data_IF_418358662276
#
_entry.id   IF_418358662276
#
_cell.length_a   1.000
_cell.length_b   1.000
_cell.length_c   1.000
_cell.angle_alpha   90.00
_cell.angle_beta   90.00
_cell.angle_gamma   90.00
#
_symmetry.space_group_name_H-M   'P 1'
#
loop_
_entity.id
_entity.type
_entity.pdbx_description
1 polymer ?
#
# COMPACT_ATOMS: atom_id res chain seq x y z
N UNK A 1 -4.37 17.65 6.91
CA UNK A 1 -5.49 16.64 5.98
C UNK A 1 -6.41 15.78 7.02
N UNK A 2 -7.13 15.42 6.33
CA UNK A 2 -8.60 14.42 6.65
C UNK A 2 -7.53 13.22 7.31
N UNK A 3 -6.63 12.34 6.90
CA UNK A 3 -6.01 11.69 7.95
C UNK A 3 -5.21 11.98 8.70
N UNK A 4 -4.27 13.36 9.23
CA UNK A 4 -3.55 13.82 10.38
C UNK A 4 -4.91 14.19 11.26
N UNK A 5 -5.92 14.96 10.76
CA UNK A 5 -7.00 14.32 12.22
C UNK A 5 -7.35 13.63 12.34
N UNK A 6 -8.08 12.48 12.12
CA UNK A 6 -7.92 10.89 12.03
C UNK A 6 -6.78 10.20 13.13
N UNK A 7 -5.36 10.61 13.13
CA UNK A 7 -4.24 10.43 13.82
C UNK A 7 -4.31 11.01 14.77
N UNK A 8 -4.81 12.70 15.18
CA UNK A 8 -4.44 13.30 16.18
C UNK A 8 -5.63 13.05 17.13
N UNK A 9 -6.81 12.75 16.73
CA UNK A 9 -8.13 11.80 17.57
C UNK A 9 -8.06 11.03 18.24
N UNK A 10 -6.54 9.83 17.85
CA UNK A 10 -6.47 8.83 17.94
C UNK A 10 -5.76 8.48 19.87
N UNK A 11 -6.44 7.61 20.75
CA UNK A 11 -5.94 7.96 21.57
C UNK A 11 -4.56 7.44 21.71
N UNK A 12 -3.63 7.75 22.56
CA UNK A 12 -2.27 6.69 22.50
C UNK A 12 -1.61 7.23 21.33
N UNK A 13 -1.52 7.87 20.44
CA UNK A 13 -1.09 8.00 19.18
C UNK A 13 0.70 8.76 19.14
N UNK A 14 1.53 7.93 19.32
CA UNK A 14 2.77 8.31 19.11
C UNK A 14 2.90 10.22 18.53
N UNK A 15 4.22 10.85 19.30
CA UNK A 15 3.69 11.92 18.78
C UNK A 15 4.81 11.94 17.55
N UNK A 16 6.25 10.71 17.14
CA UNK A 16 6.42 10.44 16.20
C UNK A 16 5.89 10.54 14.57
N UNK A 17 4.54 9.88 15.12
CA UNK A 17 3.58 9.65 14.13
C UNK A 17 2.61 11.03 13.98
N UNK A 18 2.30 11.44 14.56
CA UNK A 18 1.59 12.93 14.79
C UNK A 18 2.64 13.98 14.01
N UNK A 19 3.60 14.18 14.62
CA UNK A 19 4.64 15.30 13.73
C UNK A 19 6.53 14.36 12.99
N UNK A 20 5.37 13.94 12.25
CA UNK A 20 6.02 13.06 10.76
C UNK A 20 7.21 14.19 10.53
N UNK A 21 8.85 14.12 10.61
CA UNK A 21 9.68 15.06 10.19
C UNK A 21 10.01 15.03 8.60
N UNK A 22 9.18 13.88 7.92
CA UNK A 22 9.10 13.92 6.46
C UNK A 22 8.08 13.43 6.22
N UNK A 23 7.00 13.97 5.27
CA UNK A 23 6.05 13.06 4.48
C UNK A 23 6.05 13.55 3.28
N UNK A 24 5.70 12.31 2.39
CA UNK A 24 5.73 11.56 0.93
C UNK A 24 4.35 11.41 0.74
N UNK A 25 4.58 11.93 -0.66
CA UNK A 25 3.21 11.87 -1.35
C UNK A 25 2.88 10.42 -2.09
N UNK A 26 3.83 9.97 -2.81
CA UNK A 26 3.80 8.69 -3.72
C UNK A 26 5.12 7.57 -2.85
N UNK A 27 4.97 6.75 -3.40
CA UNK A 27 6.06 4.92 -3.11
C UNK A 27 7.36 5.56 -3.59
N UNK A 28 7.72 6.17 -4.83
CA UNK A 28 8.62 6.63 -5.23
C UNK A 28 9.83 7.69 -4.72
N UNK A 29 9.21 8.39 -4.53
CA UNK A 29 9.62 9.41 -3.05
C UNK A 29 10.64 9.40 -2.31
N UNK A 30 9.33 8.37 -1.40
CA UNK A 30 9.90 6.89 -0.37
C UNK A 30 11.14 6.66 -0.43
N UNK A 31 10.77 5.76 -1.53
CA UNK A 31 11.95 4.82 -1.65
C UNK A 31 13.32 5.95 -2.11
N UNK A 32 13.57 6.94 -2.71
CA UNK A 32 14.55 7.60 -2.67
C UNK A 32 15.07 8.36 -1.15
N UNK A 33 13.76 8.65 -0.70
CA UNK A 33 14.39 9.42 1.01
C UNK A 33 15.15 8.00 1.79
N UNK A 34 14.34 6.66 1.87
CA UNK A 34 15.07 5.62 2.25
C UNK A 34 16.78 5.16 1.67
N UNK A 35 16.75 5.04 0.49
CA UNK A 35 17.91 5.10 -0.24
C UNK A 35 19.26 6.28 0.32
N UNK A 36 18.49 7.01 0.29
CA UNK A 36 19.72 8.06 0.75
C UNK A 36 19.84 8.43 2.58
N UNK A 37 19.60 7.34 3.06
CA UNK A 37 19.46 6.96 4.41
C UNK A 37 18.88 8.17 5.27
N UNK A 38 17.96 9.03 5.01
CA UNK A 38 17.17 9.70 5.98
C UNK A 38 16.19 8.91 6.78
N UNK A 39 15.81 7.53 6.42
CA UNK A 39 15.09 7.06 7.71
C UNK A 39 14.71 5.49 6.87
N UNK A 40 13.80 4.52 7.59
CA UNK A 40 13.11 3.66 7.34
C UNK A 40 11.23 3.60 7.23
N UNK A 41 11.17 3.06 6.33
CA UNK A 41 9.17 3.39 6.12
C UNK A 41 8.93 1.70 6.16
N UNK A 42 6.99 1.79 6.91
CA UNK A 42 6.81 0.78 6.57
C UNK A 42 5.81 0.87 5.35
N UNK A 43 5.72 -0.22 4.55
CA UNK A 43 4.58 -0.13 3.57
C UNK A 43 4.05 -1.18 3.02
N UNK A 44 2.84 -1.40 2.77
CA UNK A 44 1.83 -2.51 1.84
C UNK A 44 3.03 -3.65 1.39
N UNK A 45 2.63 -4.86 1.45
CA UNK A 45 3.82 -5.62 0.63
C UNK A 45 3.72 -5.30 -1.03
N UNK A 46 2.13 -5.06 -1.47
CA UNK A 46 2.20 -4.71 -2.84
C UNK A 46 2.78 -3.47 -3.47
N UNK A 47 3.11 -2.61 -2.11
CA UNK A 47 3.80 -1.20 -2.79
C UNK A 47 5.32 -2.02 -2.90
N UNK A 48 5.86 -2.91 -1.68
CA UNK A 48 7.12 -3.24 -2.08
C UNK A 48 7.68 -4.03 -3.36
N UNK A 49 6.74 -4.18 -4.21
CA UNK A 49 6.82 -4.76 -5.59
C UNK A 49 6.59 -3.50 -6.59
N UNK A 50 7.03 -2.65 -5.71
CA UNK A 50 7.11 -0.78 -7.39
C UNK A 50 7.91 -1.34 -7.82
N UNK A 51 7.88 -0.73 -9.22
CA UNK A 51 8.78 -1.06 -10.17
C UNK A 51 10.49 -0.32 -9.58
N UNK A 52 9.86 1.15 -8.80
CA UNK A 52 11.04 2.09 -8.19
C UNK A 52 11.68 1.63 -6.91
N UNK A 53 11.57 0.29 -6.96
CA UNK A 53 11.93 0.08 -5.68
C UNK A 53 13.60 -0.30 -5.50
N UNK A 54 14.43 -0.51 -6.89
CA UNK A 54 15.67 -1.16 -6.75
C UNK A 54 16.21 -1.77 -6.03
N UNK A 55 17.55 -1.29 -5.18
CA UNK A 55 17.95 -2.05 -4.75
C UNK A 55 17.73 -2.43 -3.10
N UNK A 56 16.08 -1.53 -2.86
CA UNK A 56 15.99 -1.27 -1.41
C UNK A 56 15.57 -2.96 -0.45
N UNK A 57 16.05 -3.34 0.36
CA UNK A 57 15.06 -4.62 1.13
C UNK A 57 13.92 -4.00 1.39
N UNK A 58 12.95 -5.34 1.59
CA UNK A 58 11.81 -5.52 2.42
C UNK A 58 12.27 -6.73 3.55
N UNK A 59 11.17 -6.38 4.39
CA UNK A 59 11.21 -7.29 5.58
C UNK A 59 9.94 -7.28 6.04
N UNK A 60 8.94 -8.49 6.29
CA UNK A 60 7.37 -8.20 6.34
C UNK A 60 7.60 -8.44 8.03
N UNK A 61 7.01 -7.26 8.85
CA UNK A 61 6.36 -6.99 10.04
C UNK A 61 6.49 -8.00 10.69
N UNK A 62 6.84 -8.67 12.02
CA UNK A 62 6.49 -9.77 12.58
C UNK A 62 5.35 -9.77 13.72
N UNK A 63 5.01 -8.63 14.12
CA UNK A 63 4.13 -8.32 14.40
C UNK A 63 4.43 -6.69 15.00
N UNK A 64 2.62 -5.88 15.28
CA UNK A 64 1.61 -6.10 14.84
C UNK A 64 1.57 -6.58 13.05
N UNK A 65 0.62 -6.56 12.84
CA UNK A 65 0.20 -7.42 11.27
C UNK A 65 -0.79 -6.40 11.19
N UNK A 66 0.00 -5.61 9.76
CA UNK A 66 -1.05 -4.17 9.54
C UNK A 66 -1.13 -4.98 7.77
N UNK A 67 -2.78 -4.58 7.62
CA UNK A 67 -3.50 -5.26 6.59
C UNK A 67 -4.00 -3.97 5.83
N UNK A 68 -4.00 -3.93 4.33
CA UNK A 68 -3.97 -3.10 3.66
C UNK A 68 -4.63 -4.04 2.16
N UNK A 69 -6.54 -3.32 2.27
CA UNK A 69 -7.15 -4.29 1.63
C UNK A 69 -6.92 -2.99 0.52
N UNK A 70 -6.94 -3.48 -0.83
CA UNK A 70 -7.28 -3.26 -2.49
C UNK A 70 -8.62 -3.61 -3.04
N UNK A 71 -9.13 -2.47 -3.51
CA UNK A 71 -10.45 -3.55 -3.70
C UNK A 71 -10.84 -2.56 -5.66
N UNK A 72 -11.49 -3.69 -6.37
CA UNK A 72 -12.15 -2.97 -7.25
C UNK A 72 -13.51 -3.16 -6.92
N UNK A 73 -14.06 -1.58 -7.34
CA UNK A 73 -15.31 -1.37 -6.88
C UNK A 73 -16.20 -1.09 -8.16
N UNK A 74 -17.43 -1.95 -8.19
CA UNK A 74 -18.59 -1.99 -9.24
C UNK A 74 -19.98 -1.00 -8.79
N UNK A 75 -20.50 -0.35 -9.59
CA UNK A 75 -21.48 0.44 -9.44
C UNK A 75 -22.91 -1.13 -8.85
N UNK A 76 -23.44 -1.07 -7.94
CA UNK A 76 -24.82 -2.07 -7.48
C UNK A 76 -25.65 -1.65 -8.84
N UNK A 77 -25.90 -2.52 -9.49
CA UNK A 77 -27.20 -2.87 -10.58
C UNK A 77 -26.81 -2.22 -11.61
N UNK A 78 -25.59 -2.21 -12.38
CA UNK A 78 -25.22 -2.08 -13.65
C UNK A 78 -24.50 -2.88 -14.22
N UNK A 79 -24.67 -3.64 -14.88
CA UNK A 79 -23.94 -4.60 -15.85
C UNK A 79 -22.57 -4.08 -15.95
N UNK A 80 -21.37 -4.92 -16.28
CA UNK A 80 -20.16 -4.53 -16.80
C UNK A 80 -20.42 -4.34 -18.09
N UNK A 81 -19.68 -3.24 -18.86
CA UNK A 81 -19.77 -3.29 -20.27
C UNK A 81 -18.48 -3.91 -20.83
N UNK A 82 -18.90 -4.54 -21.52
CA UNK A 82 -18.15 -6.17 -22.27
C UNK A 82 -16.11 -5.56 -21.99
N UNK A 83 -15.41 -4.34 -22.27
CA UNK A 83 -14.21 -3.67 -22.25
C UNK A 83 -13.72 -4.20 -20.79
N UNK A 84 -14.97 -3.48 -19.68
CA UNK A 84 -14.84 -3.63 -18.38
C UNK A 84 -14.62 -5.22 -17.67
N UNK A 85 -15.70 -5.75 -17.97
CA UNK A 85 -15.74 -7.22 -17.78
C UNK A 85 -14.10 -7.94 -18.29
N UNK A 86 -13.30 -7.34 -19.33
CA UNK A 86 -12.32 -8.57 -19.86
C UNK A 86 -11.37 -7.63 -18.58
N UNK A 87 -11.37 -6.63 -18.41
CA UNK A 87 -10.27 -5.76 -17.59
C UNK A 87 -10.38 -6.40 -16.42
N UNK A 88 -11.31 -6.68 -15.98
CA UNK A 88 -12.22 -7.26 -14.72
C UNK A 88 -11.56 -8.39 -14.30
N UNK A 89 -11.10 -9.27 -15.64
CA UNK A 89 -11.17 -10.72 -15.64
C UNK A 89 -9.31 -11.21 -15.73
N UNK A 90 -8.86 -10.08 -16.32
CA UNK A 90 -7.31 -9.52 -16.67
C UNK A 90 -6.95 -9.16 -14.73
N UNK A 91 -7.40 -8.10 -14.42
CA UNK A 91 -7.27 -8.03 -13.04
C UNK A 91 -6.95 -9.29 -12.08
N UNK A 92 -8.11 -10.01 -12.07
CA UNK A 92 -8.05 -11.30 -11.38
C UNK A 92 -6.96 -12.21 -11.50
N UNK A 93 -7.06 -11.91 -12.75
CA UNK A 93 -5.23 -13.25 -13.25
C UNK A 93 -4.18 -12.52 -12.70
N UNK A 94 -3.90 -11.11 -12.66
CA UNK A 94 -2.91 -10.83 -12.01
C UNK A 94 -2.69 -10.52 -10.88
N UNK A 95 -4.08 -10.53 -9.82
CA UNK A 95 -3.94 -10.85 -8.66
C UNK A 95 -3.48 -11.71 -8.22
N UNK A 96 -3.86 -13.02 -8.88
CA UNK A 96 -3.14 -14.36 -8.44
C UNK A 96 -1.78 -14.29 -8.88
N UNK A 97 -1.02 -13.70 -9.83
CA UNK A 97 0.01 -13.79 -9.33
C UNK A 97 1.03 -13.04 -8.63
N UNK A 98 0.34 -11.99 -8.46
CA UNK A 98 0.87 -10.69 -7.03
C UNK A 98 1.13 -11.86 -6.12
N UNK A 99 -0.31 -12.50 -5.33
CA UNK A 99 -0.20 -13.40 -4.16
C UNK A 99 0.61 -14.40 -4.18
N UNK A 100 1.83 -14.71 -4.84
CA UNK A 100 2.98 -15.12 -4.84
C UNK A 100 3.70 -14.88 -4.05
N UNK A 101 3.78 -13.37 -3.88
CA UNK A 101 4.52 -12.77 -3.26
C UNK A 101 4.56 -12.89 -1.47
N UNK A 102 5.25 -12.70 -0.77
CA UNK A 102 5.14 -13.00 0.20
C UNK A 102 4.44 -11.43 0.67
N UNK A 103 4.09 -11.65 1.99
CA UNK A 103 2.59 -10.40 2.53
C UNK A 103 1.64 -10.01 1.86
N UNK A 104 1.15 -11.00 0.75
CA UNK A 104 0.35 -10.61 -0.04
C UNK A 104 -0.34 -11.79 -0.22
N UNK A 105 -2.09 -11.26 0.04
CA UNK A 105 -3.06 -12.44 0.06
C UNK A 105 -4.19 -12.23 -0.97
N UNK A 106 -4.79 -13.02 -1.68
CA UNK A 106 -6.30 -12.44 -2.12
C UNK A 106 -7.00 -12.68 -1.21
N UNK A 107 -7.89 -11.82 -0.75
CA UNK A 107 -8.86 -12.04 0.37
C UNK A 107 -10.42 -12.75 -0.53
#
# INVERSE_FOLDING_TARGET
TAISQLLAAAPGMPANVLQTPLRMSNPQLLFEAVRLGLGVSIVPALTARHPSRGELRFRLLDAPRILRRTLLIQRPRRALAPAAQLLCEALATQVQTLARHEGIAPD
#
